data_IF_571066983920
#
_entry.id   IF_571066983920
#
_cell.length_a   1.000
_cell.length_b   1.000
_cell.length_c   1.000
_cell.angle_alpha   90.00
_cell.angle_beta   90.00
_cell.angle_gamma   90.00
#
_symmetry.space_group_name_H-M   'P 1'
#
loop_
_entity.id
_entity.type
_entity.pdbx_description
1 polymer ?
#
# COMPACT_ATOMS: atom_id res chain seq x y z
N UNK A 1 -56.43 -9.79 -19.73
CA UNK A 1 -54.73 -9.34 -19.94
C UNK A 1 -53.95 -8.24 -18.86
N UNK A 2 -53.44 -9.41 -18.06
CA UNK A 2 -52.29 -9.34 -17.14
C UNK A 2 -51.37 -8.53 -17.71
N UNK A 3 -51.13 -6.94 -17.06
CA UNK A 3 -50.19 -6.11 -16.74
C UNK A 3 -48.62 -7.03 -16.86
N UNK A 4 -48.15 -7.14 -17.98
CA UNK A 4 -46.80 -7.31 -17.68
C UNK A 4 -46.10 -6.51 -16.78
N UNK A 5 -45.97 -6.33 -15.70
CA UNK A 5 -44.75 -5.33 -15.04
C UNK A 5 -43.41 -5.47 -15.78
N UNK A 6 -43.05 -4.63 -16.28
CA UNK A 6 -41.51 -4.39 -16.55
C UNK A 6 -40.91 -4.16 -15.54
N UNK A 7 -40.16 -5.43 -15.22
CA UNK A 7 -39.01 -5.37 -13.97
C UNK A 7 -37.37 -4.34 -14.37
N UNK A 8 -37.92 -3.23 -14.30
CA UNK A 8 -36.79 -2.23 -13.98
C UNK A 8 -35.45 -3.24 -14.37
N UNK A 9 -34.05 -3.05 -14.90
CA UNK A 9 -33.15 -3.54 -14.95
C UNK A 9 -32.39 -3.66 -14.02
N UNK A 10 -31.82 -4.03 -13.31
CA UNK A 10 -31.11 -4.06 -11.97
C UNK A 10 -29.47 -3.27 -12.53
N UNK A 11 -29.49 -1.63 -11.70
CA UNK A 11 -27.88 -1.29 -12.18
C UNK A 11 -27.06 -2.34 -11.14
N UNK A 12 -25.76 -2.72 -11.01
CA UNK A 12 -25.02 -3.57 -10.77
C UNK A 12 -24.02 -2.02 -10.68
N UNK A 13 -23.27 -2.72 -9.03
CA UNK A 13 -22.05 -1.25 -8.43
C UNK A 13 -21.03 -2.73 -8.50
N UNK A 14 -19.50 -2.18 -8.10
CA UNK A 14 -18.73 -3.23 -7.80
C UNK A 14 -18.84 -3.40 -5.95
N UNK A 15 -18.69 -4.59 -5.72
CA UNK A 15 -19.15 -5.24 -4.34
C UNK A 15 -18.29 -4.27 -3.14
N UNK A 16 -19.24 -4.89 -2.41
CA UNK A 16 -18.42 -3.78 -0.96
C UNK A 16 -17.26 -3.86 -0.69
N UNK A 17 -16.08 -2.92 -0.43
CA UNK A 17 -15.02 -2.94 -0.19
C UNK A 17 -13.80 -3.30 -1.28
N UNK A 18 -14.50 -3.15 -2.29
CA UNK A 18 -13.75 -3.24 -4.06
C UNK A 18 -13.65 -1.78 -4.52
N UNK A 19 -12.81 -0.99 -5.47
CA UNK A 19 -13.30 -0.27 -6.46
C UNK A 19 -12.47 -0.24 -7.97
N UNK A 20 -12.81 0.64 -8.93
CA UNK A 20 -12.54 0.69 -10.14
C UNK A 20 -11.31 1.67 -9.86
N UNK A 21 -10.17 0.82 -10.48
CA UNK A 21 -9.36 1.98 -10.60
C UNK A 21 -9.73 2.64 -12.07
N UNK A 22 -10.20 3.74 -11.65
CA UNK A 22 -10.38 5.00 -13.12
C UNK A 22 -9.02 5.50 -13.49
N UNK A 23 -9.23 5.55 -15.42
CA UNK A 23 -8.27 6.27 -16.12
C UNK A 23 -7.69 7.46 -15.71
N UNK A 24 -8.30 8.46 -15.19
CA UNK A 24 -7.30 9.65 -14.15
C UNK A 24 -6.61 9.33 -13.19
N UNK A 25 -6.67 7.87 -12.65
CA UNK A 25 -6.02 7.85 -11.59
C UNK A 25 -4.85 6.98 -11.99
N UNK A 26 -4.95 5.72 -13.06
CA UNK A 26 -3.69 5.46 -13.63
C UNK A 26 -2.44 6.18 -13.43
N UNK A 27 -2.11 7.03 -13.44
CA UNK A 27 -0.89 7.59 -13.56
C UNK A 27 -0.09 7.43 -12.52
N UNK A 28 -0.71 7.27 -11.40
CA UNK A 28 0.11 6.99 -9.93
C UNK A 28 0.20 5.50 -10.04
N UNK A 29 -0.99 4.66 -10.08
CA UNK A 29 -0.61 2.85 -10.16
C UNK A 29 0.92 3.19 -11.30
N UNK A 30 1.17 3.62 -12.00
CA UNK A 30 2.07 3.33 -12.98
C UNK A 30 3.61 3.90 -12.89
N UNK A 31 3.29 5.44 -11.78
CA UNK A 31 4.39 5.55 -11.44
C UNK A 31 4.94 4.62 -10.53
N UNK A 32 3.87 4.05 -9.47
CA UNK A 32 4.58 3.57 -8.28
C UNK A 32 4.93 1.94 -9.45
N UNK A 33 4.30 1.06 -10.15
CA UNK A 33 4.92 -0.10 -10.56
C UNK A 33 6.17 0.29 -11.59
N UNK A 34 6.50 1.44 -12.50
CA UNK A 34 7.61 2.21 -12.87
C UNK A 34 8.93 2.37 -11.76
N UNK A 35 8.35 3.14 -11.16
CA UNK A 35 9.37 3.21 -9.68
C UNK A 35 10.06 1.74 -9.01
N UNK A 36 8.81 0.87 -8.53
CA UNK A 36 9.34 0.25 -8.14
C UNK A 36 10.01 -1.10 -8.47
N UNK A 37 10.06 -1.19 -10.45
CA UNK A 37 10.36 -2.02 -10.88
C UNK A 37 12.01 -1.40 -10.82
N UNK A 38 12.37 -0.09 -11.77
CA UNK A 38 13.26 0.58 -11.50
C UNK A 38 14.77 0.07 -10.20
N UNK A 39 14.28 0.64 -9.05
CA UNK A 39 14.89 0.33 -7.65
C UNK A 39 14.51 -1.03 -7.48
N UNK A 40 13.96 -1.63 -7.17
CA UNK A 40 14.36 -3.55 -7.01
C UNK A 40 14.96 -3.73 -7.48
N UNK A 41 14.86 -3.58 -9.28
CA UNK A 41 16.12 -4.05 -10.20
C UNK A 41 17.10 -4.00 -9.44
N UNK A 42 17.47 -2.62 -9.29
CA UNK A 42 18.81 -1.55 -9.33
C UNK A 42 19.54 -2.43 -7.80
N UNK A 43 18.41 -3.31 -7.14
CA UNK A 43 19.27 -3.60 -5.38
C UNK A 43 19.08 -5.11 -6.16
N UNK A 44 19.02 -5.76 -7.23
CA UNK A 44 18.93 -6.84 -7.45
C UNK A 44 17.47 -8.14 -7.48
N UNK A 45 16.24 -7.58 -6.88
CA UNK A 45 15.50 -7.86 -6.83
C UNK A 45 14.68 -8.22 -7.85
N UNK A 46 14.58 -9.66 -8.23
CA UNK A 46 13.65 -10.43 -9.83
C UNK A 46 12.19 -10.42 -8.96
N UNK A 47 11.75 -10.24 -9.99
CA UNK A 47 10.18 -9.81 -10.25
C UNK A 47 9.58 -11.81 -10.42
N UNK A 48 8.68 -11.56 -9.61
CA UNK A 48 7.79 -12.68 -9.21
C UNK A 48 6.27 -12.42 -9.34
N UNK A 49 5.57 -12.72 -9.94
CA UNK A 49 4.07 -13.06 -9.91
C UNK A 49 3.69 -14.68 -9.37
N UNK A 50 2.82 -14.57 -8.40
CA UNK A 50 1.97 -16.10 -8.18
C UNK A 50 0.44 -16.20 -8.37
N UNK A 51 -0.30 -16.71 -8.77
CA UNK A 51 -1.71 -16.93 -8.37
C UNK A 51 -2.27 -16.10 -7.56
N UNK A 52 -2.96 -15.44 -7.91
CA UNK A 52 -4.24 -15.29 -7.17
C UNK A 52 -4.66 -15.95 -6.22
N UNK A 53 -4.96 -17.75 -6.24
CA UNK A 53 -5.49 -18.30 -5.38
C UNK A 53 -4.52 -19.73 -4.85
N UNK A 54 -4.52 -20.35 -4.11
CA UNK A 54 -3.41 -21.28 -3.49
C UNK A 54 -4.57 -22.12 -2.66
N UNK A 55 -4.09 -23.23 -2.69
CA UNK A 55 -4.28 -24.44 -1.85
C UNK A 55 -4.70 -23.52 -0.05
N UNK A 56 -6.26 -23.48 0.11
CA UNK A 56 -6.23 -23.68 2.07
C UNK A 56 -5.38 -23.72 3.21
N UNK A 57 -5.12 -25.02 2.44
CA UNK A 57 -3.74 -25.48 3.40
C UNK A 57 -2.29 -24.61 3.54
N UNK A 58 -2.09 -23.46 2.65
CA UNK A 58 -0.81 -23.03 2.47
C UNK A 58 -1.19 -22.08 3.16
N UNK A 59 -2.47 -21.31 3.56
CA UNK A 59 -2.20 -20.03 4.10
C UNK A 59 -2.66 -20.69 5.81
N UNK A 60 -3.32 -21.66 6.28
CA UNK A 60 -3.79 -22.18 7.24
C UNK A 60 -2.26 -22.19 8.32
N UNK A 61 -1.39 -22.57 7.18
CA UNK A 61 0.10 -23.47 8.01
C UNK A 61 0.87 -22.50 7.95
N UNK A 62 0.96 -21.44 7.12
CA UNK A 62 1.95 -20.33 7.06
C UNK A 62 1.68 -19.38 7.98
N UNK A 63 0.16 -18.73 7.50
CA UNK A 63 -0.22 -17.84 8.56
C UNK A 63 -0.24 -18.10 9.90
N UNK A 64 -0.69 -19.43 10.50
CA UNK A 64 -1.22 -19.77 11.58
C UNK A 64 -3.20 -20.16 11.77
N UNK A 65 -3.55 -20.70 12.20
CA UNK A 65 -4.86 -20.89 12.09
C UNK A 65 -6.02 -19.98 12.91
N UNK A 66 -5.32 -19.87 14.03
CA UNK A 66 -5.57 -18.82 15.41
C UNK A 66 -5.54 -17.19 15.18
N UNK A 67 -4.73 -16.80 13.60
CA UNK A 67 -4.88 -15.65 13.54
C UNK A 67 -6.02 -15.02 13.06
N UNK A 68 -6.31 -13.68 13.28
CA UNK A 68 -7.63 -13.08 12.93
C UNK A 68 -7.99 -12.80 11.00
N UNK A 69 -6.96 -13.04 10.18
CA UNK A 69 -6.89 -13.13 8.80
C UNK A 69 -7.57 -14.62 8.48
N UNK A 70 -6.71 -16.00 9.10
CA UNK A 70 -7.49 -17.37 8.69
C UNK A 70 -8.57 -17.33 9.57
N UNK A 71 -8.95 -17.23 10.54
CA UNK A 71 -10.11 -17.14 11.16
C UNK A 71 -11.39 -16.63 10.50
N UNK A 72 -11.27 -15.01 10.50
CA UNK A 72 -12.28 -14.27 9.51
C UNK A 72 -12.14 -13.50 8.80
N UNK A 73 -11.14 -13.44 7.84
CA UNK A 73 -10.71 -12.80 6.49
C UNK A 73 -10.42 -13.15 5.04
N UNK A 74 -10.34 -14.60 5.41
CA UNK A 74 -10.07 -15.21 4.30
C UNK A 74 -11.33 -15.37 3.02
N UNK A 75 -11.12 -15.30 1.98
CA UNK A 75 -12.19 -15.98 0.78
C UNK A 75 -11.70 -17.14 0.60
N UNK A 76 -12.39 -18.04 1.04
CA UNK A 76 -12.10 -19.70 0.74
C UNK A 76 -13.49 -20.59 0.28
N UNK A 77 -12.91 -20.93 -0.90
CA UNK A 77 -13.99 -21.46 -1.97
C UNK A 77 -14.07 -23.34 -1.97
N UNK A 78 -14.89 -23.66 -2.23
CA UNK A 78 -14.06 -25.12 -3.12
C UNK A 78 -14.60 -25.58 -3.95
N UNK A 79 -14.05 -25.65 -4.97
CA UNK A 79 -13.97 -26.30 -6.53
C UNK A 79 -15.01 -27.84 -6.79
N UNK A 80 -16.03 -27.97 -8.00
CA UNK A 80 -16.56 -28.69 -8.18
C UNK A 80 -15.90 -30.62 -8.29
N UNK A 81 -14.57 -30.16 -8.20
CA UNK A 81 -13.36 -31.23 -7.52
C UNK A 81 -13.40 -31.38 -6.47
N UNK A 82 -13.52 -31.13 -5.47
CA UNK A 82 -13.28 -30.82 -4.34
C UNK A 82 -12.12 -29.79 -3.97
N UNK A 83 -11.39 -29.08 -4.40
CA UNK A 83 -10.19 -28.57 -4.13
C UNK A 83 -10.55 -27.26 -3.18
N UNK A 84 -9.96 -27.26 -1.93
CA UNK A 84 -10.47 -26.48 -1.68
C UNK A 84 -9.13 -24.75 -1.45
N UNK A 85 -9.71 -24.17 -2.01
CA UNK A 85 -8.73 -22.91 -2.62
C UNK A 85 -9.16 -21.48 -1.29
N UNK A 86 -8.49 -20.87 -1.43
CA UNK A 86 -8.12 -19.28 -0.93
C UNK A 86 -7.91 -18.35 -1.63
N UNK A 87 -8.60 -17.37 -1.82
CA UNK A 87 -7.81 -16.14 -2.68
C UNK A 87 -7.14 -15.48 -1.47
N UNK A 88 -5.46 -15.05 -1.96
CA UNK A 88 -4.25 -14.59 -1.11
C UNK A 88 -4.48 -13.90 -0.37
N UNK A 89 -4.71 -13.84 0.78
CA UNK A 89 -4.58 -12.75 1.98
C UNK A 89 -3.19 -11.96 2.19
N UNK A 90 -2.10 -12.47 1.83
CA UNK A 90 -0.98 -11.66 1.63
C UNK A 90 0.00 -12.48 0.75
N UNK A 91 0.92 -12.23 0.82
CA UNK A 91 2.27 -12.54 -0.49
C UNK A 91 2.93 -13.48 -0.20
N UNK A 92 3.51 -13.58 0.76
CA UNK A 92 4.79 -14.25 1.22
C UNK A 92 4.93 -15.47 1.51
N UNK A 93 3.81 -16.33 1.74
CA UNK A 93 3.43 -17.91 1.71
C UNK A 93 3.27 -18.13 0.51
N UNK A 94 3.02 -17.21 -0.74
CA UNK A 94 2.61 -17.75 -2.45
C UNK A 94 3.95 -17.79 -2.88
N UNK A 95 5.18 -16.75 -2.07
CA UNK A 95 6.46 -16.50 -2.69
C UNK A 95 7.26 -17.66 -2.40
N UNK A 96 7.11 -18.20 -0.72
CA UNK A 96 8.02 -19.23 -0.35
C UNK A 96 7.57 -20.51 -1.10
N UNK A 97 5.96 -20.87 -1.08
CA UNK A 97 5.91 -22.73 -2.19
C UNK A 97 6.66 -21.88 -3.27
N UNK A 98 6.20 -20.98 -4.53
CA UNK A 98 6.70 -20.77 -5.14
C UNK A 98 8.65 -20.73 -5.78
N UNK A 99 8.98 -20.07 -4.18
CA UNK A 99 10.54 -20.57 -4.05
C UNK A 99 11.06 -22.47 -3.89
N UNK A 100 10.16 -22.53 -3.06
CA UNK A 100 10.02 -24.44 -3.16
C UNK A 100 10.03 -25.22 -4.36
N UNK A 101 8.85 -24.87 -4.94
CA UNK A 101 8.13 -26.09 -6.36
C UNK A 101 9.05 -25.78 -7.28
N UNK A 102 10.15 -24.27 -7.13
CA UNK A 102 10.86 -24.18 -8.60
C UNK A 102 12.05 -24.31 -8.26
N UNK A 103 12.49 -25.01 -7.72
CA UNK A 103 13.42 -25.05 -7.53
C UNK A 103 14.84 -23.96 -6.90
N UNK A 104 14.06 -22.59 -6.61
CA UNK A 104 14.90 -21.64 -5.86
C UNK A 104 16.25 -22.15 -5.26
N UNK A 105 16.09 -22.91 -4.34
CA UNK A 105 16.63 -23.68 -3.59
C UNK A 105 17.98 -23.77 -3.51
N UNK A 106 18.23 -24.27 -5.11
CA UNK A 106 19.40 -23.99 -5.66
C UNK A 106 20.28 -23.62 -6.27
N UNK A 107 19.27 -22.36 -6.16
CA UNK A 107 20.36 -21.38 -6.76
C UNK A 107 21.04 -20.25 -5.43
N UNK A 108 21.95 -19.38 -6.34
CA UNK A 108 22.95 -18.91 -4.87
C UNK A 108 22.47 -17.72 -4.58
N UNK A 109 22.45 -18.14 -2.94
CA UNK A 109 21.87 -17.14 -1.57
C UNK A 109 22.51 -15.92 -1.73
N UNK A 110 21.96 -14.56 -1.47
CA UNK A 110 20.53 -14.81 -0.83
C UNK A 110 19.32 -14.96 -2.26
N UNK A 111 18.39 -15.75 -2.33
CA UNK A 111 17.71 -15.11 -3.57
C UNK A 111 17.06 -13.66 -2.67
N UNK A 112 16.34 -12.83 -3.88
CA UNK A 112 15.67 -12.02 -3.81
C UNK A 112 14.72 -12.07 -4.41
N UNK A 113 13.14 -11.51 -4.14
CA UNK A 113 12.06 -11.48 -5.02
C UNK A 113 11.26 -10.23 -4.68
N UNK A 114 10.64 -9.59 -5.70
CA UNK A 114 9.62 -8.27 -5.89
C UNK A 114 8.47 -8.86 -6.46
N UNK A 115 7.10 -8.48 -5.59
CA UNK A 115 6.19 -8.47 -6.42
C UNK A 115 4.82 -6.90 -6.26
N UNK A 116 4.23 -7.26 -7.41
CA UNK A 116 3.26 -6.72 -7.15
C UNK A 116 1.62 -7.34 -7.35
N UNK A 117 0.74 -7.21 -6.92
CA UNK A 117 -0.78 -7.66 -7.04
C UNK A 117 -1.74 -7.41 -6.52
N UNK A 118 -2.82 -7.69 -6.59
CA UNK A 118 -4.25 -8.00 -5.84
C UNK A 118 -4.04 -9.21 -4.43
N UNK A 119 -4.85 -8.53 -3.76
CA UNK A 119 -4.43 -9.22 -2.25
C UNK A 119 -6.26 -9.27 -1.56
N UNK A 120 -6.55 -10.05 -0.70
CA UNK A 120 -7.97 -10.08 -0.93
C UNK A 120 -8.22 -10.44 0.88
N UNK A 121 -8.70 -9.56 1.40
CA UNK A 121 -9.44 -10.02 3.09
C UNK A 121 -10.69 -9.40 3.38
N UNK A 122 -11.38 -9.98 3.86
CA UNK A 122 -12.49 -10.00 3.83
C UNK A 122 -12.87 -9.03 5.54
N UNK A 123 -11.83 -7.61 5.29
CA UNK A 123 -12.12 -7.26 6.34
C UNK A 123 -13.24 -6.00 6.14
N UNK A 124 -13.53 -5.12 7.65
CA UNK A 124 -14.29 -4.23 7.83
C UNK A 124 -14.46 -2.52 6.57
N UNK A 125 -14.52 -2.65 5.71
CA UNK A 125 -13.83 -1.53 4.76
C UNK A 125 -13.84 -0.20 5.48
N UNK A 126 -12.82 0.05 5.65
CA UNK A 126 -12.31 1.34 6.07
C UNK A 126 -11.49 2.48 5.01
N UNK A 127 -11.19 3.41 5.16
CA UNK A 127 -10.13 4.73 3.96
C UNK A 127 -9.02 3.94 3.95
N UNK A 128 -8.53 3.55 3.19
CA UNK A 128 -7.35 2.94 2.49
C UNK A 128 -7.19 1.21 3.21
N UNK A 129 -8.41 1.02 3.51
CA UNK A 129 -8.68 -0.61 3.55
C UNK A 129 -9.68 -0.91 3.01
N UNK A 130 -9.50 -1.87 1.62
CA UNK A 130 -10.81 -2.75 0.94
C UNK A 130 -10.53 -4.24 1.39
N UNK A 131 -11.29 -5.04 0.18
CA UNK A 131 -11.91 -6.52 0.48
C UNK A 131 -10.56 -6.92 -0.63
N UNK A 132 -10.40 -6.21 -1.39
CA UNK A 132 -9.35 -6.45 -2.23
C UNK A 132 -8.09 -4.93 -2.55
N UNK A 133 -7.45 -5.42 -2.47
CA UNK A 133 -5.98 -4.34 -2.57
C UNK A 133 -4.83 -4.57 -2.70
N UNK A 134 -4.37 -4.13 -3.31
CA UNK A 134 -2.74 -4.13 -3.94
C UNK A 134 -1.44 -3.76 -3.27
N UNK A 135 -0.48 -4.43 -2.96
CA UNK A 135 0.64 -4.40 -2.71
C UNK A 135 1.76 -4.65 -3.94
N UNK A 136 2.79 -3.98 -2.90
CA UNK A 136 4.60 -4.24 -3.66
C UNK A 136 4.92 -4.49 -2.43
N UNK A 137 5.87 -5.81 -2.47
CA UNK A 137 6.70 -6.49 -1.49
C UNK A 137 8.04 -7.01 -2.07
N UNK A 138 8.78 -6.97 -0.98
CA UNK A 138 10.46 -7.60 -1.38
C UNK A 138 10.32 -8.77 -0.24
N UNK A 139 10.74 -10.03 -0.72
CA UNK A 139 11.37 -10.71 -0.10
C UNK A 139 12.93 -11.27 -0.43
N UNK A 140 13.31 -11.66 0.64
CA UNK A 140 14.81 -12.16 0.67
C UNK A 140 14.68 -13.43 1.44
N UNK A 141 15.41 -14.38 0.84
CA UNK A 141 15.66 -16.22 1.08
C UNK A 141 16.72 -16.33 1.62
N UNK A 142 17.44 -16.89 2.21
CA UNK A 142 18.64 -17.73 2.51
C UNK A 142 19.54 -16.99 3.20
N UNK A 143 19.40 -15.82 3.65
CA UNK A 143 20.62 -14.89 4.66
C UNK A 143 19.91 -14.85 6.18
N UNK A 144 20.77 -15.32 7.23
CA UNK A 144 20.38 -14.62 8.51
C UNK A 144 21.02 -13.01 8.89
N UNK A 145 22.00 -12.88 8.38
CA UNK A 145 22.03 -11.44 9.03
C UNK A 145 21.56 -10.39 9.03
N UNK A 146 21.28 -9.41 10.39
CA UNK A 146 20.73 -8.51 10.31
C UNK A 146 20.98 -7.75 9.12
N UNK A 147 21.89 -7.35 8.32
CA UNK A 147 22.07 -6.22 7.05
C UNK A 147 20.88 -6.54 5.85
N UNK A 148 20.78 -7.64 5.73
CA UNK A 148 19.53 -7.90 5.10
C UNK A 148 18.13 -7.26 5.52
N UNK A 149 17.92 -7.36 6.81
CA UNK A 149 16.77 -6.87 7.33
C UNK A 149 16.89 -5.54 7.02
N UNK A 150 18.07 -4.45 7.34
CA UNK A 150 18.23 -3.21 6.92
C UNK A 150 18.23 -2.87 5.62
N UNK A 151 18.43 -3.67 5.10
CA UNK A 151 18.70 -3.71 3.18
C UNK A 151 17.00 -3.68 2.72
N UNK A 152 16.30 -4.55 3.31
CA UNK A 152 14.66 -4.62 3.06
C UNK A 152 13.89 -2.59 3.55
N UNK A 153 14.48 -2.27 4.62
CA UNK A 153 14.27 -1.18 5.35
C UNK A 153 14.93 -0.05 4.13
N UNK A 154 15.79 0.15 3.49
CA UNK A 154 16.57 1.36 3.01
C UNK A 154 15.79 1.31 1.55
N UNK A 155 15.72 -0.39 1.17
CA UNK A 155 15.40 -0.09 -0.34
C UNK A 155 13.56 0.50 -0.07
N UNK A 156 12.83 0.06 0.94
CA UNK A 156 11.00 0.79 0.90
C UNK A 156 11.24 2.49 0.95
N UNK A 157 12.63 2.76 1.66
CA UNK A 157 13.29 4.18 2.34
C UNK A 157 13.10 4.79 0.70
N UNK A 158 14.48 4.41 -0.10
CA UNK A 158 14.40 4.79 -0.92
C UNK A 158 13.62 5.30 -2.45
N UNK A 159 12.67 4.04 -2.06
CA UNK A 159 11.20 3.85 -3.13
C UNK A 159 10.34 5.19 -2.89
N UNK A 160 10.04 5.17 -1.43
CA UNK A 160 9.40 6.05 -0.75
C UNK A 160 9.94 7.47 -1.00
N UNK A 161 10.74 7.75 -0.75
CA UNK A 161 11.76 9.04 -1.57
C UNK A 161 11.47 8.96 -3.07
N UNK A 162 11.70 8.17 -3.94
CA UNK A 162 11.56 8.34 -5.45
C UNK A 162 10.51 8.58 -5.68
N UNK A 163 9.55 8.04 -5.14
CA UNK A 163 7.91 8.48 -5.42
C UNK A 163 7.38 10.25 -4.59
N UNK A 164 8.58 10.46 -3.93
CA UNK A 164 8.38 12.35 -4.17
C UNK A 164 7.62 12.12 -2.46
N UNK A 165 7.68 11.40 -1.58
CA UNK A 165 6.98 10.67 -0.30
C UNK A 165 7.88 12.10 0.97
N UNK A 166 7.59 12.86 1.25
CA UNK A 166 8.41 13.75 1.96
C UNK A 166 9.13 13.38 3.44
N UNK A 167 7.96 13.05 4.20
CA UNK A 167 8.15 12.14 5.54
C UNK A 167 7.50 11.18 5.85
N UNK A 168 8.51 10.00 6.62
CA UNK A 168 7.92 8.26 6.78
C UNK A 168 9.25 8.20 7.86
N UNK A 169 8.82 7.11 8.30
CA UNK A 169 9.50 6.46 9.31
C UNK A 169 9.27 5.54 9.48
N UNK A 170 10.07 4.55 10.49
CA UNK A 170 10.03 3.17 10.77
C UNK A 170 9.71 2.90 12.23
N UNK A 171 8.74 2.12 13.02
CA UNK A 171 8.48 1.50 14.17
C UNK A 171 9.13 -0.04 13.65
N UNK A 172 10.23 -0.07 14.54
CA UNK A 172 10.87 -1.16 14.80
C UNK A 172 10.78 -2.08 16.27
N UNK A 173 10.89 -2.99 16.04
CA UNK A 173 10.79 -4.38 17.36
C UNK A 173 11.70 -5.25 16.92
N UNK A 174 11.83 -6.39 17.93
CA UNK A 174 12.10 -8.06 17.75
C UNK A 174 10.87 -8.37 18.65
N UNK A 175 10.55 -9.32 17.70
CA UNK A 175 9.47 -10.46 18.06
C UNK A 175 10.06 -11.37 19.00
N UNK A 176 11.65 -11.44 18.78
CA UNK A 176 12.53 -12.51 19.18
C UNK A 176 12.30 -13.51 18.44
N UNK A 177 13.07 -15.21 18.97
CA UNK A 177 13.29 -16.28 17.83
C UNK A 177 12.62 -17.24 19.36
N UNK A 178 12.44 -18.77 18.74
CA UNK A 178 11.86 -19.87 19.23
C UNK A 178 12.57 -19.83 21.02
N UNK A 179 13.50 -19.63 20.78
CA UNK A 179 14.00 -19.65 22.39
C UNK A 179 13.24 -18.41 23.43
N UNK A 180 13.59 -17.22 22.55
CA UNK A 180 12.96 -16.16 23.54
C UNK A 180 11.36 -15.95 23.58
N UNK A 181 11.03 -16.82 23.00
CA UNK A 181 9.29 -16.68 23.03
C UNK A 181 8.20 -17.34 24.06
N UNK A 182 9.01 -18.87 24.50
CA UNK A 182 8.53 -19.23 25.61
C UNK A 182 8.41 -18.32 27.01
N UNK A 183 9.35 -17.95 27.58
CA UNK A 183 10.04 -17.33 28.15
C UNK A 183 8.86 -15.95 28.46
N UNK A 184 9.11 -14.92 27.26
CA UNK A 184 8.64 -13.77 26.96
C UNK A 184 6.83 -14.29 27.10
N UNK A 185 6.35 -15.53 26.92
CA UNK A 185 4.96 -15.81 26.90
C UNK A 185 4.47 -16.21 28.20
N UNK A 186 5.27 -16.40 29.02
CA UNK A 186 5.00 -16.68 30.16
C UNK A 186 5.19 -15.70 31.31
N UNK A 187 5.46 -14.51 31.14
CA UNK A 187 5.86 -13.17 31.59
C UNK A 187 4.16 -12.71 31.28
N UNK A 188 3.74 -12.75 29.78
CA UNK A 188 3.00 -11.97 29.56
C UNK A 188 1.87 -12.37 30.50
N UNK A 189 1.44 -13.98 30.46
CA UNK A 189 0.72 -14.61 31.01
C UNK A 189 0.81 -14.26 32.32
N UNK A 190 1.73 -14.73 33.07
CA UNK A 190 1.77 -14.06 34.79
C UNK A 190 1.29 -12.32 34.61
N UNK A 191 1.44 -11.42 34.48
CA UNK A 191 0.61 -9.96 34.13
C UNK A 191 -0.47 -10.09 33.61
N UNK A 192 -0.99 -10.49 32.42
CA UNK A 192 -2.50 -10.08 31.96
C UNK A 192 -3.46 -11.13 32.91
N UNK A 193 -2.93 -12.56 33.47
CA UNK A 193 -3.44 -13.45 33.70
C UNK A 193 -4.68 -12.64 35.48
N UNK A 194 -4.20 -11.60 36.18
CA UNK A 194 -5.32 -11.19 37.17
C UNK A 194 -5.99 -9.90 36.68
N UNK A 195 -5.82 -9.26 34.99
CA UNK A 195 -6.18 -8.53 34.71
C UNK A 195 -7.58 -9.15 33.96
N UNK A 196 -7.77 -10.34 34.03
CA UNK A 196 -8.13 -10.60 32.41
C UNK A 196 -9.90 -10.51 32.55
N UNK A 197 -10.50 -10.14 33.54
CA UNK A 197 -12.18 -9.58 33.95
C UNK A 197 -12.30 -8.20 32.90
N UNK A 198 -10.59 -7.46 32.56
CA UNK A 198 -11.04 -6.17 32.29
C UNK A 198 -10.74 -6.41 30.74
N UNK A 199 -10.58 -7.15 30.31
CA UNK A 199 -10.09 -7.50 29.21
C UNK A 199 -11.06 -7.68 28.15
N UNK A 200 -11.25 -7.13 26.87
CA UNK A 200 -12.25 -7.34 25.98
C UNK A 200 -12.38 -8.38 25.64
N UNK A 201 -13.40 -9.09 24.67
CA UNK A 201 -13.46 -10.65 24.79
C UNK A 201 -12.73 -11.54 23.66
N UNK A 202 -12.12 -10.43 22.43
CA UNK A 202 -10.89 -11.00 21.68
C UNK A 202 -9.55 -10.91 22.79
N UNK A 203 -9.28 -10.43 23.32
CA UNK A 203 -8.15 -10.49 24.41
C UNK A 203 -8.41 -11.55 25.48
N UNK A 204 -9.62 -11.57 25.43
CA UNK A 204 -9.76 -12.71 26.69
C UNK A 204 -9.42 -14.44 25.92
N UNK A 205 -9.47 -13.94 25.01
CA UNK A 205 -9.63 -15.75 23.72
C UNK A 205 -8.03 -15.39 23.20
N UNK A 206 -7.57 -14.12 22.91
CA UNK A 206 -5.86 -14.06 22.36
C UNK A 206 -4.89 -14.46 24.30
N UNK A 207 -5.29 -14.15 25.58
CA UNK A 207 -4.94 -14.27 26.46
C UNK A 207 -4.80 -16.20 26.64
N UNK A 208 -5.49 -17.10 26.20
CA UNK A 208 -5.39 -18.22 26.13
C UNK A 208 -4.58 -18.98 25.09
N UNK A 209 -4.48 -18.44 23.54
CA UNK A 209 -3.99 -18.58 22.33
C UNK A 209 -2.98 -18.40 22.49
N UNK A 210 -2.35 -16.52 22.23
CA UNK A 210 -1.56 -16.09 21.96
C UNK A 210 -1.79 -14.72 22.32
N UNK A 211 -0.73 -15.12 23.42
CA UNK A 211 -0.94 -13.65 24.34
C UNK A 211 0.11 -12.70 23.96
N UNK A 212 0.80 -12.58 22.64
CA UNK A 212 1.92 -12.11 22.10
C UNK A 212 0.58 -10.95 21.64
N UNK A 213 -0.64 -11.38 21.28
CA UNK A 213 -0.79 -10.61 20.40
C UNK A 213 -2.40 -9.71 21.21
N UNK A 214 -2.32 -9.65 22.55
CA UNK A 214 -2.80 -8.82 23.47
C UNK A 214 -2.09 -7.33 23.45
N UNK A 215 -0.87 -7.22 22.75
CA UNK A 215 0.02 -5.84 22.66
C UNK A 215 -0.51 -5.05 21.29
N UNK A 216 -1.57 -5.77 20.83
CA UNK A 216 -1.93 -5.15 19.25
C UNK A 216 -3.56 -4.71 19.49
N UNK A 217 -3.80 -5.00 20.64
CA UNK A 217 -5.03 -4.45 21.19
C UNK A 217 -5.57 -3.03 20.48
N UNK A 218 -6.67 -2.56 20.26
CA UNK A 218 -7.30 -1.20 19.70
C UNK A 218 -8.10 -0.69 20.50
N UNK A 219 -8.69 -1.70 21.71
CA UNK A 219 -9.63 -1.46 23.16
C UNK A 219 -8.99 -0.61 23.81
N UNK A 220 -9.88 0.60 23.85
CA UNK A 220 -9.28 1.84 24.74
C UNK A 220 -8.89 0.61 26.70
N UNK A 221 -9.94 -0.13 26.76
CA UNK A 221 -10.12 -0.82 27.96
C UNK A 221 -8.53 -1.61 28.29
N UNK A 222 -7.99 -2.11 26.95
CA UNK A 222 -7.00 -2.90 26.84
C UNK A 222 -5.93 -2.49 26.56
N UNK A 223 -5.79 -1.00 26.42
CA UNK A 223 -4.61 -0.13 26.38
C UNK A 223 -4.18 0.05 27.44
N UNK A 224 -5.02 0.52 28.26
CA UNK A 224 -4.52 0.89 29.91
C UNK A 224 -3.41 -0.45 30.65
N UNK A 225 -3.96 -1.49 29.96
CA UNK A 225 -3.06 -2.83 30.73
C UNK A 225 -1.78 -2.97 29.28
N UNK A 226 -1.45 -2.14 28.17
CA UNK A 226 -0.46 -2.42 27.77
C UNK A 226 0.96 -1.26 27.77
N UNK A 227 0.73 -0.16 28.43
CA UNK A 227 1.65 0.48 29.04
C UNK A 227 2.49 -0.24 30.05
N UNK A 228 2.52 -0.80 31.01
CA UNK A 228 3.06 -1.62 31.92
C UNK A 228 2.46 -3.18 31.56
N UNK A 229 2.92 -3.59 30.08
CA UNK A 229 3.63 -4.68 29.96
C UNK A 229 4.40 -5.22 29.78
N UNK A 230 5.01 -6.45 30.04
CA UNK A 230 6.89 -6.85 29.70
C UNK A 230 6.96 -6.33 28.67
N UNK A 231 8.41 -6.18 28.64
CA UNK A 231 9.19 -5.81 26.91
C UNK A 231 10.10 -6.61 26.61
N UNK A 232 9.34 -6.94 25.40
CA UNK A 232 9.61 -8.08 24.86
C UNK A 232 11.56 -7.93 24.63
N UNK A 233 11.49 -7.01 24.41
CA UNK A 233 13.33 -6.29 23.90
C UNK A 233 14.40 -6.27 25.38
N UNK A 234 13.48 -6.28 26.39
CA UNK A 234 14.69 -6.83 28.28
C UNK A 234 14.54 -7.99 27.97
N UNK A 235 13.72 -9.07 27.10
CA UNK A 235 13.76 -10.37 27.20
C UNK A 235 14.32 -11.48 25.77
N UNK A 236 15.18 -10.49 25.57
CA UNK A 236 16.18 -11.35 24.41
C UNK A 236 17.00 -11.99 24.88
N UNK A 237 17.33 -13.32 23.99
CA UNK A 237 18.60 -13.97 24.27
C UNK A 237 19.60 -13.28 23.72
N UNK A 238 21.10 -13.61 23.92
CA UNK A 238 21.88 -12.78 23.06
C UNK A 238 21.95 -12.63 21.51
N UNK A 239 21.61 -13.98 21.40
CA UNK A 239 21.77 -13.83 19.97
C UNK A 239 20.63 -13.09 19.37
N UNK A 240 19.45 -12.80 19.16
CA UNK A 240 18.40 -11.67 19.44
C UNK A 240 18.85 -10.51 19.52
N UNK A 241 19.63 -9.97 20.57
CA UNK A 241 19.94 -8.81 21.07
C UNK A 241 21.17 -8.41 20.45
N UNK A 242 21.92 -9.22 19.67
CA UNK A 242 23.00 -8.92 18.76
C UNK A 242 22.54 -8.18 17.34
N UNK A 243 21.56 -9.58 17.04
CA UNK A 243 20.82 -9.41 15.47
C UNK A 243 20.27 -7.51 15.52
N UNK A 244 19.68 -7.68 16.35
CA UNK A 244 18.46 -6.19 16.24
C UNK A 244 19.77 -5.12 17.02
N UNK A 245 20.73 -5.08 17.67
CA UNK A 245 21.41 -4.21 17.49
C UNK A 245 22.09 -3.92 16.52
N UNK A 246 22.77 -4.94 15.60
CA UNK A 246 23.34 -4.54 14.47
C UNK A 246 22.42 -4.46 13.68
N UNK A 247 21.47 -4.20 13.67
CA UNK A 247 19.90 -3.68 12.56
C UNK A 247 19.79 -1.97 12.50
N UNK A 248 20.11 -1.47 14.03
CA UNK A 248 19.91 -0.50 14.31
C UNK A 248 20.79 0.28 14.24
N UNK A 249 22.05 -0.46 14.19
CA UNK A 249 23.29 0.52 13.76
C UNK A 249 23.76 0.45 11.98
N UNK A 250 22.90 -0.31 10.89
CA UNK A 250 22.50 -0.40 9.96
C UNK A 250 21.59 1.12 9.39
N UNK A 251 20.46 1.07 10.45
CA UNK A 251 19.58 2.00 9.79
C UNK A 251 20.50 3.31 10.67
N UNK A 252 21.05 3.39 11.63
CA UNK A 252 21.72 4.38 12.11
C UNK A 252 22.47 4.99 11.62
N UNK A 253 23.44 4.30 10.40
CA UNK A 253 24.81 4.68 9.04
C UNK A 253 23.80 5.30 8.14
N UNK A 254 22.71 4.35 7.94
CA UNK A 254 22.30 5.05 6.41
C UNK A 254 21.63 6.43 6.61
N UNK A 255 20.94 6.65 7.82
CA UNK A 255 20.57 7.90 8.25
C UNK A 255 19.07 7.86 8.02
N UNK A 256 18.19 6.42 8.31
CA UNK A 256 16.75 6.09 8.43
C UNK A 256 15.97 6.38 9.52
N UNK A 257 15.22 7.06 9.48
CA UNK A 257 14.37 7.43 10.33
C UNK A 257 13.57 6.41 11.51
N UNK A 258 13.64 6.22 12.60
CA UNK A 258 13.17 5.03 13.14
C UNK A 258 12.27 5.19 14.41
N UNK A 259 11.59 4.71 14.56
CA UNK A 259 11.08 4.97 16.37
C UNK A 259 11.31 3.32 16.82
N UNK A 260 11.84 3.07 18.34
CA UNK A 260 11.94 1.72 18.67
C UNK A 260 9.96 1.67 19.24
N UNK A 261 9.65 0.78 18.93
CA UNK A 261 8.32 0.25 19.54
C UNK A 261 8.09 -1.01 20.17
N UNK A 262 8.52 -1.58 21.34
CA UNK A 262 8.65 -2.62 21.96
C UNK A 262 7.17 -3.40 22.05
N UNK A 263 5.90 -2.64 21.53
CA UNK A 263 4.41 -3.48 21.57
C UNK A 263 4.31 -3.29 20.13
N UNK A 264 5.56 -3.68 19.25
CA UNK A 264 5.30 -3.67 17.89
C UNK A 264 4.81 -5.01 17.85
N UNK A 265 4.10 -5.74 17.46
CA UNK A 265 3.89 -7.01 16.77
C UNK A 265 2.87 -7.29 15.69
N UNK A 266 3.05 -8.41 15.27
CA UNK A 266 2.05 -8.78 13.66
C UNK A 266 0.84 -9.20 13.81
N UNK A 267 0.55 -9.41 12.98
CA UNK A 267 -1.17 -9.98 12.80
C UNK A 267 -0.61 -11.27 12.18
N UNK A 268 0.39 -11.94 12.26
CA UNK A 268 0.61 -13.23 11.11
C UNK A 268 1.95 -13.74 12.09
N UNK A 269 1.56 -14.89 12.27
CA UNK A 269 2.54 -15.87 13.35
C UNK A 269 3.57 -16.18 13.31
N UNK A 270 3.88 -16.73 12.14
CA UNK A 270 5.33 -17.04 11.28
C UNK A 270 6.60 -15.93 11.32
N UNK A 271 5.97 -14.50 11.76
CA UNK A 271 7.43 -13.32 12.41
C UNK A 271 8.15 -14.02 13.31
N UNK A 272 10.08 -13.83 13.02
CA UNK A 272 10.76 -14.02 13.92
C UNK A 272 11.70 -12.63 14.02
N UNK A 273 12.62 -12.56 15.12
CA UNK A 273 13.06 -11.72 15.38
C UNK A 273 12.72 -10.17 14.93
N UNK A 274 13.22 -9.64 13.65
CA UNK A 274 12.79 -8.06 13.12
C UNK A 274 11.75 -7.80 12.82
N UNK A 275 10.50 -6.98 13.55
CA UNK A 275 9.78 -6.66 12.59
C UNK A 275 9.63 -4.90 12.97
N UNK A 276 9.01 -4.83 11.63
CA UNK A 276 8.78 -3.10 11.69
C UNK A 276 7.77 -2.89 10.84
N UNK A 277 6.76 -1.71 10.88
CA UNK A 277 6.06 -0.70 10.51
C UNK A 277 6.45 0.43 10.15
N UNK A 278 5.96 0.83 8.84
CA UNK A 278 5.74 2.26 7.91
C UNK A 278 4.93 2.99 8.31
N UNK A 279 5.35 4.11 8.55
CA UNK A 279 4.18 5.57 9.10
C UNK A 279 4.39 6.46 8.47
N UNK A 280 3.60 7.48 7.81
CA UNK A 280 3.99 8.91 7.47
C UNK A 280 3.01 9.60 8.72
N UNK A 281 3.07 10.87 8.95
CA UNK A 281 2.17 11.96 9.80
C UNK A 281 1.60 12.74 8.74
N UNK A 282 1.72 12.49 7.26
CA UNK A 282 1.30 12.94 6.36
C UNK A 282 -0.44 12.89 6.22
N UNK A 283 -1.43 13.81 5.95
CA UNK A 283 -2.95 13.96 6.15
C UNK A 283 -3.24 12.55 4.68
N UNK A 284 -3.50 11.75 4.61
CA UNK A 284 -4.47 11.51 3.57
C UNK A 284 -5.65 11.75 3.10
N UNK A 285 -5.56 13.68 3.60
CA UNK A 285 -6.58 14.00 2.89
C UNK A 285 -8.20 13.81 3.41
N UNK A 286 -8.66 14.12 4.32
CA UNK A 286 -9.98 14.07 5.03
C UNK A 286 -10.13 14.20 6.21
N UNK A 287 -11.00 14.21 7.34
CA UNK A 287 -11.28 14.13 8.53
C UNK A 287 -10.67 13.01 9.05
N UNK A 288 -9.78 12.97 9.38
CA UNK A 288 -9.44 11.69 10.24
C UNK A 288 -10.30 11.86 11.79
N UNK A 289 -11.20 11.83 11.84
CA UNK A 289 -11.34 11.50 13.60
C UNK A 289 -10.56 11.50 14.42
N UNK A 290 -9.93 12.94 14.78
CA UNK A 290 -9.52 13.11 16.35
C UNK A 290 -10.03 12.25 16.74
N UNK A 291 -9.88 11.04 17.93
CA UNK A 291 -10.06 10.63 18.98
C UNK A 291 -10.01 11.82 19.85
N UNK A 292 -10.77 13.12 20.38
CA UNK A 292 -10.53 13.60 21.71
C UNK A 292 -9.98 12.59 22.32
N UNK A 293 -8.83 12.48 22.86
CA UNK A 293 -8.69 11.84 24.09
C UNK A 293 -9.57 12.73 25.26
N UNK A 294 -10.12 12.36 25.84
CA UNK A 294 -11.35 13.16 26.53
C UNK A 294 -10.02 12.77 28.03
N UNK A 295 -9.63 14.06 28.49
CA UNK A 295 -8.80 13.78 29.57
C UNK A 295 -9.86 13.71 30.83
N UNK A 296 -9.09 12.48 31.20
CA UNK A 296 -9.93 12.04 32.52
C UNK A 296 -9.23 13.11 33.51
N UNK A 297 -9.53 14.08 33.93
CA UNK A 297 -9.35 14.69 34.94
C UNK A 297 -10.48 13.41 36.11
N UNK A 298 -8.95 13.06 36.97
CA UNK A 298 -9.15 12.61 38.23
C UNK A 298 -9.73 13.95 39.22
N UNK A 299 -11.18 14.04 39.86
CA UNK A 299 -11.96 14.95 40.48
C UNK A 299 -11.07 14.04 42.13
N UNK A 300 -10.36 14.64 42.27
CA UNK A 300 -9.78 14.51 44.15
C UNK A 300 -11.51 14.22 44.62
N UNK A 301 -11.49 13.17 45.26
CA UNK A 301 -12.36 13.22 45.76
C UNK A 301 -11.70 13.78 47.47
N UNK A 302 -12.64 14.87 47.84
CA UNK A 302 -12.47 15.51 48.97
C UNK A 302 -12.72 14.75 50.44
N UNK A 303 -11.46 14.86 50.53
CA UNK A 303 -11.01 14.72 52.19
C UNK A 303 -12.23 15.55 53.40
N UNK A 304 -12.44 14.98 54.13
CA UNK A 304 -12.76 15.70 55.36
C UNK A 304 -11.92 15.71 56.25
N UNK A 305 -11.83 17.37 56.14
CA UNK A 305 -10.70 17.75 57.45
C UNK A 305 -11.88 18.60 58.31
N UNK A 306 -11.51 17.80 59.76
CA UNK A 306 -12.38 18.86 61.24
C UNK A 306 -11.57 19.33 60.82
N UNK A 307 -12.16 20.94 61.66
CA UNK A 307 -11.76 21.80 62.05
C UNK A 307 -10.31 22.33 62.78
N UNK A 308 -9.92 23.61 62.46
CA UNK A 308 -8.97 24.21 63.75
C UNK A 308 -8.17 25.74 62.61
N UNK A 309 -9.05 26.48 63.34
CA UNK A 309 -8.43 28.32 63.90
C UNK A 309 -6.85 28.76 62.82
N UNK A 310 -7.33 29.91 62.62
CA UNK A 310 -6.65 30.71 61.77
C UNK A 310 -5.28 31.17 62.57
N UNK A 311 -4.26 31.99 62.12
CA UNK A 311 -4.14 33.22 61.58
C UNK A 311 -3.44 33.73 60.03
N UNK A 312 -3.73 34.78 59.50
CA UNK A 312 -3.05 35.02 58.35
C UNK A 312 -1.12 36.03 58.37
N UNK A 313 -1.04 35.50 57.81
CA UNK A 313 0.43 36.40 56.84
C UNK A 313 0.25 36.60 55.68
N UNK A 314 0.11 37.86 55.13
CA UNK A 314 0.38 38.28 53.88
C UNK A 314 1.87 37.84 52.62
N UNK A 315 1.81 37.48 51.75
CA UNK A 315 2.46 38.01 50.45
C UNK A 315 3.24 36.38 49.95
N UNK A 316 2.61 35.99 49.06
CA UNK A 316 4.03 35.43 48.08
C UNK A 316 3.16 35.38 46.38
N UNK A 317 3.95 36.27 45.73
CA UNK A 317 3.49 36.44 44.21
C UNK A 317 3.07 34.97 43.31
N UNK A 318 2.01 35.14 42.78
CA UNK A 318 1.54 33.93 41.79
C UNK A 318 2.64 33.60 40.64
N UNK A 319 3.41 32.45 41.15
CA UNK A 319 4.19 32.04 39.73
C UNK A 319 3.13 31.67 38.73
N UNK A 320 2.50 32.31 37.23
CA UNK A 320 2.48 31.48 36.34
C UNK A 320 3.41 30.58 35.78
N UNK A 321 2.67 28.97 36.10
CA UNK A 321 3.06 27.97 35.39
C UNK A 321 2.69 27.73 34.40
N UNK A 322 3.43 28.40 32.92
CA UNK A 322 3.42 27.88 31.41
C UNK A 322 3.07 26.45 31.72
N UNK A 323 2.14 26.00 31.37
CA UNK A 323 1.64 24.69 30.50
C UNK A 323 2.91 24.31 29.25
N UNK A 324 3.44 23.92 29.21
CA UNK A 324 4.37 23.16 28.16
C UNK A 324 3.61 22.55 27.58
N UNK A 325 2.67 23.11 26.11
CA UNK A 325 1.87 22.06 25.72
C UNK A 325 2.73 20.80 25.40
N UNK A 326 2.12 19.65 25.66
CA UNK A 326 2.66 17.98 25.29
C UNK A 326 2.33 18.20 24.08
N UNK A 327 3.72 17.83 22.82
CA UNK A 327 3.27 17.40 21.74
C UNK A 327 2.18 16.75 21.36
N UNK A 328 1.63 17.09 20.75
CA UNK A 328 0.47 16.39 19.69
C UNK A 328 0.93 14.95 19.32
N UNK A 329 0.59 14.06 19.42
CA UNK A 329 1.05 12.29 19.20
C UNK A 329 0.25 12.21 17.57
N UNK A 330 0.39 12.75 17.09
CA UNK A 330 -0.04 12.57 15.72
C UNK A 330 -0.40 10.57 15.27
N UNK A 331 -1.08 10.54 14.96
CA UNK A 331 -1.86 8.68 14.94
C UNK A 331 -0.99 8.90 13.27
N UNK A 332 -0.12 8.93 13.19
CA UNK A 332 0.89 8.06 11.86
C UNK A 332 -0.03 6.90 11.14
N UNK A 333 0.28 7.32 9.66
CA UNK A 333 -0.86 5.86 9.03
C UNK A 333 0.36 5.71 8.64
N UNK A 334 0.02 3.91 8.73
CA UNK A 334 0.92 2.92 8.43
C UNK A 334 0.47 2.93 6.56
N UNK A 335 1.92 2.91 5.86
CA UNK A 335 1.99 2.55 4.56
C UNK A 335 2.37 0.92 4.21
N UNK A 336 2.96 0.39 5.26
CA UNK A 336 3.68 -0.78 5.15
C UNK A 336 4.03 -1.51 6.10
N UNK A 337 4.57 -2.68 5.77
CA UNK A 337 5.34 -3.31 7.26
C UNK A 337 6.05 -4.07 6.68
N UNK A 338 7.10 -4.86 7.26
CA UNK A 338 7.15 -6.67 7.10
C UNK A 338 8.38 -7.22 8.59
N UNK A 339 9.07 -7.77 8.14
CA UNK A 339 9.99 -8.79 9.32
C UNK A 339 10.51 -10.02 8.59
N UNK A 340 11.34 -10.16 9.44
CA UNK A 340 11.67 -11.90 9.28
C UNK A 340 11.21 -12.66 9.95
N UNK A 341 11.59 -13.87 8.93
CA UNK A 341 10.01 -15.06 8.91
C UNK A 341 11.02 -16.54 8.98
N UNK A 342 12.08 -16.33 9.55
CA UNK A 342 13.34 -17.52 9.74
C UNK A 342 12.91 -19.31 9.61
N UNK A 343 11.45 -19.13 10.19
CA UNK A 343 10.60 -20.31 9.93
C UNK A 343 10.14 -21.14 9.06
N UNK A 344 9.29 -19.82 7.64
CA UNK A 344 8.75 -20.57 6.82
C UNK A 344 8.82 -21.51 5.85
N UNK A 345 10.12 -20.84 5.31
CA UNK A 345 10.46 -21.75 4.42
C UNK A 345 10.50 -23.71 5.11
N UNK A 346 10.87 -24.05 6.54
CA UNK A 346 10.63 -24.97 6.92
C UNK A 346 9.34 -25.41 6.97
N UNK A 347 8.48 -24.86 7.74
CA UNK A 347 6.92 -24.85 8.06
C UNK A 347 6.33 -25.49 6.93
N UNK A 348 6.49 -24.86 5.78
CA UNK A 348 5.73 -24.94 3.96
C UNK A 348 6.94 -26.54 3.43
N UNK A 349 7.65 -27.02 4.24
CA UNK A 349 8.37 -28.49 3.68
C UNK A 349 9.65 -27.93 2.93
N UNK A 350 10.16 -27.00 3.05
CA UNK A 350 11.60 -26.97 2.79
C UNK A 350 12.70 -27.23 4.13
N UNK A 351 14.15 -27.02 3.98
CA UNK A 351 14.75 -27.49 4.83
C UNK A 351 14.66 -25.54 5.58
N UNK A 352 15.89 -26.12 6.38
CA UNK A 352 15.54 -24.28 7.99
C UNK A 352 16.39 -23.33 6.53
N UNK A 353 15.73 -22.26 6.50
CA UNK A 353 16.10 -20.92 5.85
C UNK A 353 15.56 -19.74 5.91
N UNK A 354 16.36 -18.95 6.78
CA UNK A 354 16.16 -18.02 6.84
C UNK A 354 15.55 -16.52 6.32
N UNK A 355 14.57 -15.72 6.54
CA UNK A 355 13.88 -15.03 5.46
C UNK A 355 13.46 -13.74 6.16
N UNK A 356 13.58 -12.75 5.22
CA UNK A 356 12.97 -11.46 5.50
C UNK A 356 12.40 -10.36 4.47
N UNK A 357 11.25 -10.16 4.87
CA UNK A 357 10.36 -9.98 3.86
C UNK A 357 9.00 -8.38 4.37
N UNK A 358 8.94 -7.74 3.62
CA UNK A 358 7.82 -6.81 3.78
C UNK A 358 6.77 -6.15 2.40
N UNK A 359 6.01 -5.50 2.78
CA UNK A 359 4.90 -5.14 1.95
C UNK A 359 4.31 -3.40 2.17
N UNK A 360 4.43 -3.32 1.22
CA UNK A 360 3.19 -1.51 1.28
C UNK A 360 2.01 -1.66 0.19
N UNK A 361 0.81 -0.85 0.67
CA UNK A 361 -0.09 -0.99 -0.02
C UNK A 361 0.02 0.83 -0.71
N UNK A 362 -0.56 -0.21 -2.14
CA UNK A 362 -0.50 0.59 -3.21
C UNK A 362 -1.92 1.99 -2.81
N UNK A 363 -2.96 1.86 -2.74
CA UNK A 363 -4.02 2.45 -2.31
C UNK A 363 -3.41 3.62 -1.47
N UNK A 364 -3.03 3.26 0.00
CA UNK A 364 -2.63 4.25 0.47
C UNK A 364 -1.41 5.66 0.20
N UNK A 365 -0.22 4.40 -0.51
CA UNK A 365 0.59 5.28 -1.50
C UNK A 365 0.07 6.10 -2.58
N UNK A 366 -1.05 5.81 -3.64
CA UNK A 366 -1.85 6.80 -4.63
C UNK A 366 -2.60 7.51 -3.46
N UNK A 367 -3.49 7.45 -2.76
CA UNK A 367 -4.09 8.23 -1.45
C UNK A 367 -3.36 9.62 -1.02
N UNK A 368 -1.89 9.08 -0.44
CA UNK A 368 -1.17 10.08 -0.08
C UNK A 368 -0.30 10.64 -1.65
N UNK A 369 -0.05 10.05 -2.39
CA UNK A 369 0.57 11.01 -3.57
C UNK A 369 -0.10 11.91 -4.16
N UNK A 370 -1.85 11.80 -3.91
CA UNK A 370 -2.76 13.10 -4.25
C UNK A 370 -3.32 13.44 -3.35
N UNK A 371 -2.98 13.02 -2.18
CA UNK A 371 -3.24 14.70 -1.39
C UNK A 371 -1.76 15.50 -1.07
N UNK A 372 -0.81 15.23 -1.12
CA UNK A 372 0.13 16.08 -1.21
C UNK A 372 0.54 16.50 -2.62
N UNK A 373 -0.45 16.55 -3.24
CA UNK A 373 -0.45 17.42 -4.45
C UNK A 373 0.70 16.90 -5.29
N UNK A 374 1.03 15.67 -5.91
CA UNK A 374 2.41 15.01 -6.45
C UNK A 374 2.11 15.21 -7.67
N UNK A 375 3.02 15.90 -8.66
CA UNK A 375 3.18 15.52 -9.74
C UNK A 375 3.77 14.48 -10.38
N UNK A 376 2.83 13.57 -10.62
CA UNK A 376 3.24 12.73 -11.66
C UNK A 376 3.33 12.44 -13.31
N UNK A 377 3.97 12.45 -14.11
CA UNK A 377 4.11 12.20 -15.30
C UNK A 377 2.65 11.78 -15.66
N UNK A 378 1.86 12.39 -16.45
CA UNK A 378 0.67 12.03 -17.03
C UNK A 378 1.40 11.57 -18.18
N UNK A 379 0.16 10.23 -19.04
CA UNK A 379 0.21 10.36 -20.57
C UNK A 379 0.57 11.52 -21.06
N UNK A 380 1.45 11.06 -21.94
CA UNK A 380 1.69 12.49 -23.09
C UNK A 380 0.38 13.12 -23.48
N UNK A 381 -0.12 14.22 -23.46
CA UNK A 381 -1.26 14.83 -23.33
C UNK A 381 -1.49 14.30 -25.20
N UNK A 382 -2.72 14.05 -25.61
CA UNK A 382 -2.77 13.62 -26.93
C UNK A 382 -3.34 15.30 -27.86
N UNK A 383 -1.97 15.36 -28.24
CA UNK A 383 -1.79 16.72 -28.59
C UNK A 383 -1.95 16.77 -30.38
N UNK A 384 -2.55 15.47 -31.05
CA UNK A 384 -2.72 15.72 -32.16
C UNK A 384 -4.59 14.74 -31.94
N UNK A 385 -5.44 15.70 -33.00
CA UNK A 385 -6.69 14.88 -33.02
C UNK A 385 -7.04 14.36 -34.94
N UNK A 386 -7.57 13.74 -34.87
CA UNK A 386 -7.58 13.31 -36.40
C UNK A 386 -9.78 13.31 -36.16
N UNK A 387 -9.86 14.22 -37.53
CA UNK A 387 -11.44 14.25 -37.94
C UNK A 387 -11.18 14.04 -39.64
N UNK A 388 -12.26 13.43 -39.73
CA UNK A 388 -12.44 12.14 -40.90
C UNK A 388 -13.76 12.97 -41.71
N UNK A 389 -14.29 12.65 -42.82
CA UNK A 389 -15.32 12.79 -43.28
C UNK A 389 -15.31 11.78 -44.65
N UNK A 390 -16.53 11.76 -44.58
CA UNK A 390 -17.22 10.26 -45.81
C UNK A 390 -15.95 9.31 -45.27
N UNK A 391 -17.04 8.15 -46.57
CA UNK A 391 -15.91 6.59 -46.51
C UNK A 391 -14.47 6.74 -46.84
N UNK A 392 -14.29 7.77 -47.50
CA UNK A 392 -12.95 7.59 -48.31
C UNK A 392 -12.48 8.08 -47.13
N UNK A 393 -12.23 9.26 -46.40
CA UNK A 393 -11.35 9.94 -44.96
C UNK A 393 -11.41 8.80 -44.11
N UNK A 394 -12.63 7.99 -43.80
CA UNK A 394 -12.69 6.96 -42.71
C UNK A 394 -11.48 5.59 -43.48
N UNK A 395 -11.85 5.40 -44.46
CA UNK A 395 -11.04 4.10 -44.71
C UNK A 395 -9.29 4.62 -44.91
N UNK A 396 -8.93 5.80 -45.34
CA UNK A 396 -7.25 6.46 -45.23
C UNK A 396 -6.63 6.40 -43.75
N UNK A 397 -7.68 6.74 -43.10
CA UNK A 397 -7.14 7.14 -42.11
C UNK A 397 -6.22 6.36 -41.19
N UNK A 398 -7.17 4.85 -40.93
CA UNK A 398 -5.73 3.56 -40.80
C UNK A 398 -4.54 3.92 -41.20
N UNK A 399 -4.54 3.78 -42.25
CA UNK A 399 -2.72 4.31 -42.88
C UNK A 399 -1.98 5.60 -42.08
N UNK A 400 -3.19 6.37 -41.97
CA UNK A 400 -2.30 7.32 -41.33
C UNK A 400 -2.01 7.35 -39.89
N UNK A 401 -3.00 6.95 -39.05
CA UNK A 401 -2.92 6.49 -37.91
C UNK A 401 -1.59 5.25 -37.76
N UNK A 402 -1.45 4.49 -38.31
CA UNK A 402 0.14 3.77 -38.33
C UNK A 402 1.19 4.46 -38.90
N UNK A 403 0.82 6.06 -39.64
CA UNK A 403 2.35 6.08 -39.19
C UNK A 403 2.19 7.48 -38.55
N UNK A 404 1.69 7.84 -37.99
CA UNK A 404 1.59 8.46 -36.79
C UNK A 404 2.42 7.89 -35.35
N UNK A 405 1.31 6.65 -35.32
CA UNK A 405 1.82 5.99 -33.99
C UNK A 405 3.50 5.58 -34.38
N UNK A 406 3.80 4.71 -35.72
CA UNK A 406 5.51 4.36 -36.27
C UNK A 406 6.67 5.62 -35.17
N UNK A 407 5.78 6.87 -36.17
CA UNK A 407 6.89 8.16 -36.00
C UNK A 407 6.44 8.72 -33.92
N UNK A 408 5.78 7.75 -32.92
CA UNK A 408 5.59 8.39 -31.89
C UNK A 408 4.73 9.48 -31.19
N UNK A 409 3.31 9.56 -32.54
CA UNK A 409 2.99 10.94 -32.27
C UNK A 409 1.36 10.02 -32.07
N UNK A 410 1.04 10.65 -30.49
CA UNK A 410 -0.23 9.88 -30.31
C UNK A 410 -1.36 11.15 -30.88
N UNK A 411 -2.86 9.72 -31.08
CA UNK A 411 -3.73 10.56 -32.20
C UNK A 411 -4.75 10.31 -31.45
N UNK A 412 -6.24 11.41 -31.18
CA UNK A 412 -7.36 11.64 -30.83
C UNK A 412 -8.23 10.89 -32.13
N UNK A 413 -9.12 10.43 -31.85
CA UNK A 413 -10.27 10.47 -33.18
C UNK A 413 -11.81 10.11 -32.73
N UNK A 414 -12.25 10.23 -33.50
CA UNK A 414 -14.01 9.62 -33.04
C UNK A 414 -14.51 9.04 -34.49
N UNK A 415 -13.89 8.28 -35.34
CA UNK A 415 -14.19 7.75 -36.79
C UNK A 415 -15.95 7.44 -36.63
N UNK A 416 -16.48 7.25 -35.59
CA UNK A 416 -17.95 6.85 -35.61
C UNK A 416 -18.63 8.36 -35.88
N UNK A 417 -18.36 8.70 -36.12
CA UNK A 417 -18.95 10.21 -36.03
C UNK A 417 -18.41 10.93 -37.72
N UNK A 418 -20.00 11.69 -38.14
CA UNK A 418 -19.65 12.29 -39.14
C UNK A 418 -19.85 13.56 -39.62
N UNK A 419 -20.32 14.21 -38.48
CA UNK A 419 -20.09 15.58 -38.34
C UNK A 419 -18.67 15.92 -37.96
N UNK A 420 -18.00 17.18 -38.57
CA UNK A 420 -16.88 17.56 -38.43
C UNK A 420 -16.70 19.08 -36.83
N UNK A 421 -18.33 19.47 -37.25
CA UNK A 421 -18.35 20.29 -35.70
C UNK A 421 -18.22 19.62 -34.81
N UNK A 422 -18.70 18.30 -34.65
CA UNK A 422 -18.93 17.77 -33.52
C UNK A 422 -17.31 16.75 -33.03
N UNK A 423 -16.49 16.88 -34.03
CA UNK A 423 -15.32 16.34 -33.75
C UNK A 423 -14.16 16.99 -33.62
N UNK A 424 -14.21 18.57 -34.45
CA UNK A 424 -13.73 19.79 -33.71
C UNK A 424 -14.08 20.21 -32.01
N UNK A 425 -15.10 19.81 -31.83
CA UNK A 425 -15.35 19.76 -30.34
C UNK A 425 -15.18 19.17 -29.51
N UNK A 426 -14.92 17.87 -30.19
CA UNK A 426 -14.03 16.71 -28.99
C UNK A 426 -12.08 17.05 -29.29
N UNK A 427 -12.27 17.63 -30.15
CA UNK A 427 -10.61 17.64 -30.19
C UNK A 427 -9.94 19.33 -29.61
N UNK A 428 -11.11 20.04 -28.83
CA UNK A 428 -10.71 21.25 -28.18
C UNK A 428 -10.93 20.45 -26.44
N UNK A 429 -12.06 19.93 -26.42
CA UNK A 429 -12.19 19.39 -25.19
C UNK A 429 -11.17 18.34 -24.51
N UNK A 430 -10.52 17.32 -25.87
CA UNK A 430 -9.39 17.08 -25.63
C UNK A 430 -8.16 17.87 -24.82
N UNK A 431 -8.50 19.08 -25.35
CA UNK A 431 -7.01 19.71 -25.15
C UNK A 431 -6.16 19.60 -26.34
N UNK A 432 -6.56 19.45 -28.00
CA UNK A 432 -5.46 19.25 -28.66
C UNK A 432 -5.10 20.11 -29.21
N UNK A 433 -3.73 20.29 -29.39
CA UNK A 433 -3.00 21.34 -30.29
C UNK A 433 -3.27 21.52 -31.53
N UNK A 434 -3.59 20.84 -32.14
CA UNK A 434 -3.83 20.33 -33.71
C UNK A 434 -4.69 19.54 -33.77
N UNK A 435 -5.50 19.94 -35.01
CA UNK A 435 -6.28 19.19 -35.53
C UNK A 435 -5.96 18.18 -37.51
N UNK A 436 -5.74 16.89 -37.35
CA UNK A 436 -6.11 16.41 -38.70
C UNK A 436 -7.04 16.53 -40.02
N UNK A 437 -7.46 17.26 -40.47
CA UNK A 437 -8.50 16.74 -41.01
C UNK A 437 -8.56 16.11 -42.69
N UNK A 438 -9.12 15.14 -42.97
CA UNK A 438 -9.10 14.29 -44.14
C UNK A 438 -10.39 14.26 -44.79
N UNK A 439 -10.90 15.12 -45.52
CA UNK A 439 -12.49 14.60 -46.51
C UNK A 439 -12.38 14.13 -47.59
N UNK A 440 -13.33 14.15 -47.86
CA UNK A 440 -13.32 13.27 -49.69
C UNK A 440 -12.10 13.22 -50.73
N UNK A 441 -12.11 14.72 -50.88
CA UNK A 441 -11.32 15.84 -51.71
C UNK A 441 -9.81 15.31 -51.08
N UNK A 442 -9.40 15.85 -49.71
CA UNK A 442 -8.02 15.47 -49.19
C UNK A 442 -7.58 13.91 -49.43
N UNK A 443 -8.11 13.18 -49.33
CA UNK A 443 -8.41 11.57 -49.14
C UNK A 443 -7.51 11.40 -50.88
N UNK A 444 -8.68 11.92 -51.82
CA UNK A 444 -8.59 11.74 -53.41
C UNK A 444 -6.92 12.26 -53.66
N UNK A 445 -6.75 13.68 -53.29
CA UNK A 445 -5.63 14.14 -53.78
C UNK A 445 -4.48 13.86 -52.97
N UNK A 446 -4.31 12.68 -52.27
CA UNK A 446 -3.08 12.66 -51.03
C UNK A 446 -2.68 13.67 -50.30
N UNK A 447 -3.97 14.71 -49.81
CA UNK A 447 -3.52 16.09 -48.90
C UNK A 447 -4.48 15.63 -47.65
N UNK A 448 -3.88 16.47 -46.77
CA UNK A 448 -4.40 16.80 -45.18
C UNK A 448 -4.44 18.08 -45.02
N UNK A 449 -5.25 18.25 -44.48
CA UNK A 449 -5.32 19.96 -43.54
C UNK A 449 -4.99 19.43 -42.07
N UNK A 450 -3.80 20.87 -41.91
CA UNK A 450 -3.57 20.44 -41.07
C UNK A 450 -4.20 21.81 -40.29
N UNK A 451 -5.12 21.80 -38.55
CA UNK A 451 -5.61 23.03 -37.87
C UNK A 451 -5.28 23.22 -36.88
N UNK A 452 -4.60 24.48 -36.64
CA UNK A 452 -4.29 24.76 -35.19
C UNK A 452 -5.44 24.79 -34.31
N UNK A 453 -5.64 24.04 -33.29
CA UNK A 453 -7.00 24.70 -32.56
C UNK A 453 -7.16 26.17 -31.73
N UNK A 454 -5.83 26.57 -31.36
CA UNK A 454 -5.62 27.95 -30.89
C UNK A 454 -6.27 29.03 -31.55
N UNK A 455 -5.64 28.79 -33.47
CA UNK A 455 -5.65 30.22 -33.84
C UNK A 455 -6.66 29.86 -35.11
N UNK A 456 -7.60 28.60 -35.30
CA UNK A 456 -8.14 28.02 -36.09
C UNK A 456 -7.57 28.30 -37.08
N UNK A 457 -6.31 28.70 -38.03
CA UNK A 457 -5.20 28.86 -38.76
C UNK A 457 -5.07 26.74 -39.30
N UNK A 458 -5.58 26.99 -40.55
CA UNK A 458 -5.87 26.01 -41.74
C UNK A 458 -4.49 26.25 -42.66
N UNK A 459 -3.71 25.07 -42.41
CA UNK A 459 -3.07 24.44 -43.58
C UNK A 459 -3.23 23.60 -44.70
N UNK A 460 -3.17 23.10 -45.89
CA UNK A 460 -3.28 21.79 -46.41
C UNK A 460 -1.57 21.54 -47.18
N UNK A 461 -1.59 20.65 -47.20
CA UNK A 461 -0.14 19.64 -47.34
C UNK A 461 -0.68 18.56 -47.82
N UNK A 462 0.50 17.80 -48.41
CA UNK A 462 0.73 16.97 -49.01
C UNK A 462 1.05 15.51 -47.55
N UNK A 463 0.40 14.97 -47.49
CA UNK A 463 0.71 13.59 -46.50
C UNK A 463 1.67 13.02 -46.15
N UNK A 464 2.81 13.15 -47.55
CA UNK A 464 3.88 12.72 -47.37
C UNK A 464 4.95 13.86 -46.15
N UNK A 465 4.47 14.88 -46.40
CA UNK A 465 4.97 15.65 -45.44
C UNK A 465 4.31 15.94 -43.63
N UNK A 466 2.81 15.37 -43.73
CA UNK A 466 2.61 15.62 -42.91
C UNK A 466 2.99 15.23 -41.64
N UNK A 467 4.24 13.87 -41.26
CA UNK A 467 4.77 13.65 -40.14
C UNK A 467 5.91 15.12 -39.89
N UNK A 468 6.81 15.06 -40.95
CA UNK A 468 7.99 16.35 -40.82
C UNK A 468 7.02 17.44 -40.13
N UNK A 469 6.18 17.74 -40.49
CA UNK A 469 5.51 19.17 -40.02
C UNK A 469 4.76 18.86 -38.63
N UNK A 470 4.34 18.03 -38.51
CA UNK A 470 3.82 18.21 -36.68
C UNK A 470 4.97 18.01 -35.71
N UNK A 471 6.01 17.19 -36.47
CA UNK A 471 6.81 17.21 -35.42
C UNK A 471 7.77 18.50 -35.34
N UNK A 472 7.53 19.08 -35.97
CA UNK A 472 8.49 21.03 -36.25
C UNK A 472 6.56 21.10 -35.36
N UNK A 473 5.81 21.48 -36.01
CA UNK A 473 5.37 22.22 -34.95
C UNK A 473 4.35 21.45 -33.14
N UNK A 474 4.42 20.39 -32.99
CA UNK A 474 4.65 19.70 -32.00
C UNK A 474 6.05 19.85 -30.65
N UNK A 475 7.31 20.05 -31.51
CA UNK A 475 8.25 21.17 -30.49
C UNK A 475 8.56 21.95 -29.73
N UNK A 476 6.91 22.91 -30.28
CA UNK A 476 7.33 23.79 -29.87
C UNK A 476 5.99 24.34 -28.71
#
# INVERSE_FOLDING_TARGET
MGRHKKIKPKSFSSPKGTHDILPQDQKYWERLRHVSKNIFSYYNFLRIDTPHFEETGLFLQAVGAQTDIVEKQMYSFSTEGGDELTLRPEGTASIVRAYLENGFVAEPHPVKFYYTGSFFRHESPQRGRFREFNQIGLEVIGDENAVVDAEIIHVFSVFLRELGIPEFYFHVNSVGCSDCRPQYRSLLLQYYRPKAKGLCRDCKRRLKHNPMRLLDCKEEKCRIFKKNAPQLLDNLCEACKKHFTSLLEFLDEAGIPYILNPYLVRGLDYYTRTVFEIFTDSDLGGELEIEKEKEIVLEKVPEKTEEAEKPMVEGEVAAEVKIEEKPKVLKGIALGSGGRYDNLVSLLGGREEPAVGGALGMERLVTLMKSLGLKVPGESKQRVYFVQLGDMGKKKSFKIFEELRKNGIAVGESLGRDSVKSQLKLADKSGSDISLILGQKEAIDDTIIIREMSSGIQEVIPQSKMIEILKKKLKR
#
